data_IF_561474513323
#
_entry.id   IF_561474513323
#
_cell.length_a   1.000
_cell.length_b   1.000
_cell.length_c   1.000
_cell.angle_alpha   90.00
_cell.angle_beta   90.00
_cell.angle_gamma   90.00
#
_symmetry.space_group_name_H-M   'P 1'
#
loop_
_entity.id
_entity.type
_entity.pdbx_description
1 polymer ?
#
# COMPACT_ATOMS: atom_id res chain seq x y z
N UNK A 1 59.04 -15.20 46.90
CA UNK A 1 59.73 -15.85 45.69
C UNK A 1 58.86 -15.65 44.52
N UNK A 2 59.15 -14.04 44.26
CA UNK A 2 60.27 -13.57 43.76
C UNK A 2 60.85 -14.06 42.50
N UNK A 3 60.64 -14.13 41.10
CA UNK A 3 61.54 -12.35 40.56
C UNK A 3 60.00 -12.04 39.10
N UNK A 4 59.99 -10.92 38.96
CA UNK A 4 59.97 -10.15 37.49
C UNK A 4 61.10 -10.28 36.69
N UNK A 5 60.90 -10.26 35.35
CA UNK A 5 61.64 -9.27 34.77
C UNK A 5 61.53 -8.80 33.54
N UNK A 6 61.40 -7.23 33.76
CA UNK A 6 61.50 -6.23 32.66
C UNK A 6 62.61 -6.62 31.70
N UNK A 7 62.59 -6.21 30.32
CA UNK A 7 63.48 -5.21 29.79
C UNK A 7 62.75 -4.52 28.42
N UNK A 8 62.88 -3.52 28.69
CA UNK A 8 62.10 -2.83 27.40
C UNK A 8 63.84 -1.48 26.76
N UNK A 9 63.64 -0.72 25.89
CA UNK A 9 63.65 -0.66 24.64
C UNK A 9 65.02 -0.40 23.54
N UNK A 10 65.02 -0.81 21.91
CA UNK A 10 65.88 0.13 20.98
C UNK A 10 65.56 0.88 20.49
N UNK A 11 65.87 2.23 20.29
CA UNK A 11 65.48 3.01 18.51
C UNK A 11 66.42 3.51 18.18
N UNK A 12 66.35 3.13 17.03
CA UNK A 12 67.55 4.53 16.65
C UNK A 12 66.78 4.15 14.71
N UNK A 13 66.12 5.07 14.25
CA UNK A 13 66.88 6.14 13.72
C UNK A 13 67.35 6.06 12.22
N UNK A 14 67.04 5.65 11.17
CA UNK A 14 66.11 6.81 10.03
C UNK A 14 67.20 7.28 8.81
N UNK A 15 66.43 7.30 7.98
CA UNK A 15 67.10 7.72 6.80
C UNK A 15 65.72 8.31 5.69
N UNK A 16 66.06 8.89 4.96
CA UNK A 16 64.89 9.37 3.97
C UNK A 16 65.14 9.39 2.77
N UNK A 17 63.84 8.47 2.03
CA UNK A 17 64.36 8.80 0.68
C UNK A 17 62.62 8.78 -0.46
N UNK A 18 62.70 9.68 -0.81
CA UNK A 18 60.87 10.30 -1.45
C UNK A 18 60.64 9.57 -1.95
N UNK A 19 59.37 8.75 -2.19
CA UNK A 19 58.45 8.45 -3.11
C UNK A 19 57.35 8.60 -2.34
N UNK A 20 56.39 9.38 -2.07
CA UNK A 20 55.80 10.36 -3.38
C UNK A 20 54.20 9.92 -3.55
N UNK A 21 53.25 10.02 -2.57
CA UNK A 21 52.13 10.28 -2.63
C UNK A 21 51.39 8.37 -3.55
N UNK A 22 50.41 7.89 -2.91
CA UNK A 22 49.69 7.17 -2.97
C UNK A 22 49.15 6.25 -1.54
N UNK A 23 48.46 6.88 -0.73
CA UNK A 23 47.97 6.27 0.01
C UNK A 23 46.85 7.46 0.23
N UNK A 24 45.80 6.81 0.03
CA UNK A 24 44.34 7.58 0.57
C UNK A 24 43.78 8.03 -0.68
N UNK A 25 43.06 7.37 -1.46
CA UNK A 25 42.24 7.97 -2.67
C UNK A 25 42.03 6.68 -3.71
N UNK A 26 40.52 5.94 -3.39
CA UNK A 26 39.75 5.56 -4.54
C UNK A 26 39.00 4.66 -3.28
N UNK A 27 38.11 4.62 -2.49
CA UNK A 27 37.32 4.59 -3.38
C UNK A 27 35.79 5.69 -2.19
N UNK A 28 35.90 6.97 -2.67
CA UNK A 28 35.16 8.14 -2.31
C UNK A 28 33.58 7.60 -2.98
N UNK A 29 33.12 6.83 -1.80
CA UNK A 29 31.90 7.86 -1.68
C UNK A 29 31.56 9.22 -1.13
N UNK A 30 31.17 10.07 -1.99
CA UNK A 30 30.70 11.11 -0.87
C UNK A 30 29.77 10.57 -0.14
N UNK A 31 29.57 10.66 1.09
CA UNK A 31 28.09 10.82 1.54
C UNK A 31 27.54 11.91 0.98
N UNK A 32 27.29 12.34 -0.70
CA UNK A 32 26.52 13.00 -0.54
C UNK A 32 24.90 12.94 -0.34
N UNK A 33 24.09 14.03 0.58
CA UNK A 33 22.76 13.44 0.89
C UNK A 33 22.19 12.69 -0.19
N UNK A 34 21.40 11.96 0.70
CA UNK A 34 20.25 10.86 0.24
C UNK A 34 19.57 11.55 -0.25
N UNK A 35 19.66 11.80 -1.17
CA UNK A 35 18.74 12.24 -2.28
C UNK A 35 17.23 11.76 -1.81
N UNK A 36 16.57 11.97 -1.61
CA UNK A 36 14.99 11.88 -1.04
C UNK A 36 14.84 11.48 -2.75
N UNK A 37 14.30 10.20 -3.43
CA UNK A 37 14.23 9.75 -4.10
C UNK A 37 12.86 10.54 -4.84
N UNK A 38 13.04 11.15 -6.21
CA UNK A 38 11.75 12.24 -6.53
C UNK A 38 10.17 11.47 -6.61
N UNK A 39 9.23 12.23 -6.75
CA UNK A 39 7.97 11.30 -6.47
C UNK A 39 7.95 10.53 -8.02
N UNK A 40 8.42 10.87 -8.74
CA UNK A 40 8.40 10.18 -10.39
C UNK A 40 8.71 8.66 -9.76
N UNK A 41 10.18 9.02 -9.44
CA UNK A 41 10.69 7.81 -9.01
C UNK A 41 10.15 6.75 -7.88
N UNK A 42 9.34 7.25 -6.55
CA UNK A 42 8.66 6.70 -5.92
C UNK A 42 7.36 6.01 -7.13
N UNK A 43 6.77 6.49 -7.60
CA UNK A 43 5.72 6.24 -8.76
C UNK A 43 5.90 5.21 -9.28
N UNK A 44 7.31 4.57 -10.20
CA UNK A 44 7.68 4.00 -10.92
C UNK A 44 8.05 2.85 -10.18
N UNK A 45 8.52 2.77 -8.76
CA UNK A 45 9.12 2.12 -8.08
C UNK A 45 7.87 1.23 -7.21
N UNK A 46 7.42 1.91 -6.33
CA UNK A 46 6.75 1.08 -5.50
C UNK A 46 5.15 0.46 -5.81
N UNK A 47 4.84 0.26 -7.24
CA UNK A 47 3.80 -0.45 -8.05
C UNK A 47 4.44 -1.77 -8.03
N UNK A 48 5.59 -2.15 -8.36
CA UNK A 48 6.19 -3.10 -8.41
C UNK A 48 6.38 -4.03 -7.26
N UNK A 49 5.57 -5.08 -7.05
CA UNK A 49 5.41 -6.32 -6.13
C UNK A 49 6.06 -7.88 -6.00
N UNK A 50 6.68 -7.91 -5.40
CA UNK A 50 6.91 -9.68 -5.54
C UNK A 50 5.94 -10.55 -4.77
N UNK A 51 4.94 -9.88 -4.08
CA UNK A 51 3.97 -10.82 -3.01
C UNK A 51 2.70 -11.09 -3.86
N UNK A 52 1.99 -11.93 -3.38
CA UNK A 52 0.73 -12.57 -4.15
C UNK A 52 -0.57 -11.84 -2.70
N UNK A 53 -1.48 -10.98 -3.27
CA UNK A 53 -2.36 -10.12 -2.04
C UNK A 53 -3.73 -10.44 -2.86
N UNK A 54 -3.91 -11.71 -3.94
CA UNK A 54 -5.25 -11.89 -4.30
C UNK A 54 -6.47 -10.78 -4.55
N UNK A 55 -7.41 -11.09 -4.34
CA UNK A 55 -8.56 -10.37 -4.81
C UNK A 55 -9.49 -10.24 -3.66
N UNK A 56 -9.40 -8.34 -3.79
CA UNK A 56 -10.08 -7.70 -2.82
C UNK A 56 -11.48 -8.01 -3.10
N UNK A 57 -12.51 -8.24 -1.60
CA UNK A 57 -14.26 -8.36 -1.67
C UNK A 57 -14.36 -9.69 -1.72
N UNK A 58 -13.27 -11.07 -1.85
CA UNK A 58 -13.42 -12.37 -2.35
C UNK A 58 -13.85 -13.21 -2.79
N UNK A 59 -14.62 -14.34 -3.14
CA UNK A 59 -14.91 -15.09 -3.64
C UNK A 59 -16.40 -14.65 -3.71
N UNK A 60 -17.23 -14.28 -3.30
CA UNK A 60 -18.31 -14.08 -3.57
C UNK A 60 -18.76 -12.75 -4.50
N UNK A 61 -17.59 -11.47 -4.61
CA UNK A 61 -17.36 -10.46 -5.58
C UNK A 61 -17.17 -11.16 -6.91
N UNK A 62 -16.44 -12.16 -6.87
CA UNK A 62 -15.90 -13.34 -8.45
C UNK A 62 -16.99 -13.34 -8.65
N UNK A 63 -18.03 -14.71 -8.01
CA UNK A 63 -19.06 -15.03 -8.55
C UNK A 63 -20.26 -14.33 -8.90
N UNK A 64 -20.46 -12.79 -8.32
CA UNK A 64 -21.34 -12.04 -8.91
C UNK A 64 -20.97 -11.08 -10.37
N UNK A 65 -19.46 -11.70 -10.84
CA UNK A 65 -19.26 -11.19 -12.06
C UNK A 65 -19.03 -12.48 -13.12
N UNK A 66 -19.46 -13.61 -12.63
CA UNK A 66 -20.08 -14.55 -13.57
C UNK A 66 -20.86 -14.71 -14.68
N UNK A 67 -22.07 -14.06 -14.42
CA UNK A 67 -23.33 -14.02 -15.16
C UNK A 67 -22.86 -12.71 -16.24
N UNK A 68 -22.52 -11.77 -15.42
CA UNK A 68 -22.39 -10.17 -16.87
C UNK A 68 -20.41 -10.90 -17.89
N UNK A 69 -20.21 -11.77 -17.47
CA UNK A 69 -18.84 -12.29 -18.13
C UNK A 69 -19.36 -13.18 -18.97
N UNK A 70 -20.65 -14.48 -18.43
CA UNK A 70 -21.01 -15.17 -19.43
C UNK A 70 -21.75 -14.50 -20.71
N UNK A 71 -22.89 -13.76 -20.26
CA UNK A 71 -23.62 -13.03 -21.15
C UNK A 71 -22.71 -12.19 -22.04
N UNK A 72 -21.43 -11.92 -21.41
CA UNK A 72 -20.59 -10.64 -22.93
C UNK A 72 -20.10 -11.80 -23.59
N UNK A 73 -19.61 -13.10 -23.33
CA UNK A 73 -18.87 -13.95 -23.94
C UNK A 73 -19.52 -14.26 -25.32
N UNK A 74 -20.75 -14.57 -24.68
CA UNK A 74 -22.12 -15.19 -25.81
C UNK A 74 -22.38 -14.08 -26.47
N UNK A 75 -22.57 -12.34 -26.50
CA UNK A 75 -23.19 -11.71 -26.95
C UNK A 75 -21.68 -11.34 -27.97
N UNK A 76 -20.57 -11.18 -27.41
CA UNK A 76 -19.58 -11.52 -28.97
C UNK A 76 -19.63 -12.80 -29.45
N UNK A 77 -19.45 -13.61 -29.25
CA UNK A 77 -19.60 -14.83 -29.75
C UNK A 77 -21.04 -14.55 -31.53
N UNK A 78 -22.01 -14.65 -30.50
CA UNK A 78 -23.21 -14.16 -31.73
C UNK A 78 -22.72 -12.65 -32.54
N UNK A 79 -22.18 -12.55 -32.46
CA UNK A 79 -21.60 -10.89 -33.07
C UNK A 79 -20.61 -11.72 -34.18
N UNK A 80 -19.92 -12.59 -34.00
CA UNK A 80 -19.29 -13.42 -34.81
C UNK A 80 -19.31 -14.16 -35.45
N UNK A 81 -20.54 -14.75 -35.47
CA UNK A 81 -21.18 -16.10 -36.04
C UNK A 81 -20.80 -16.19 -37.35
N UNK A 82 -20.10 -16.86 -38.04
CA UNK A 82 -20.26 -17.04 -39.73
C UNK A 82 -21.61 -17.58 -40.13
N UNK A 83 -21.65 -17.38 -41.25
CA UNK A 83 -23.05 -17.72 -42.22
C UNK A 83 -24.67 -17.59 -41.61
N UNK A 84 -24.54 -16.59 -40.21
CA UNK A 84 -25.65 -16.32 -40.26
C UNK A 84 -26.16 -14.81 -40.44
N UNK A 85 -27.02 -14.52 -41.79
CA UNK A 85 -27.27 -13.29 -42.35
C UNK A 85 -28.13 -12.74 -41.04
N UNK A 86 -27.32 -11.39 -40.36
CA UNK A 86 -27.73 -10.48 -39.22
C UNK A 86 -28.02 -8.85 -40.21
N UNK A 87 -28.86 -8.67 -40.10
CA UNK A 87 -28.57 -6.48 -40.08
C UNK A 87 -27.56 -6.09 -39.38
N UNK A 88 -26.96 -5.26 -39.89
CA UNK A 88 -25.53 -4.65 -39.17
C UNK A 88 -25.89 -4.12 -38.11
N UNK A 89 -27.23 -3.61 -37.40
CA UNK A 89 -27.14 -2.45 -36.12
C UNK A 89 -27.62 -3.82 -35.03
N UNK A 90 -28.01 -5.14 -35.78
CA UNK A 90 -27.86 -6.56 -34.95
C UNK A 90 -26.74 -6.55 -34.34
N UNK A 91 -26.10 -6.35 -35.24
CA UNK A 91 -24.16 -7.16 -35.19
C UNK A 91 -23.27 -6.32 -34.15
N UNK A 92 -23.61 -4.97 -34.60
CA UNK A 92 -23.36 -3.73 -33.70
C UNK A 92 -23.56 -3.93 -32.19
N UNK A 93 -24.75 -4.39 -31.71
CA UNK A 93 -25.56 -4.03 -30.38
C UNK A 93 -25.36 -5.70 -30.04
N UNK A 94 -24.80 -6.38 -30.46
CA UNK A 94 -24.32 -7.61 -29.96
C UNK A 94 -23.18 -7.40 -29.37
N UNK A 95 -22.21 -6.86 -30.11
CA UNK A 95 -20.06 -6.45 -29.66
C UNK A 95 -20.31 -5.65 -28.66
N UNK A 96 -21.23 -4.02 -28.97
CA UNK A 96 -20.83 -2.76 -28.14
C UNK A 96 -21.63 -4.06 -26.77
N UNK A 97 -22.97 -3.97 -26.50
CA UNK A 97 -23.70 -5.14 -25.52
C UNK A 97 -22.20 -5.78 -24.67
N UNK A 98 -22.24 -7.04 -25.72
CA UNK A 98 -21.01 -7.98 -25.01
C UNK A 98 -19.64 -7.11 -24.54
N UNK A 99 -19.18 -6.37 -25.09
CA UNK A 99 -17.87 -5.47 -24.84
C UNK A 99 -18.05 -4.80 -23.37
N UNK A 100 -19.43 -4.37 -23.47
CA UNK A 100 -19.91 -3.36 -22.49
C UNK A 100 -20.06 -4.20 -21.12
N UNK A 101 -20.53 -5.61 -21.26
CA UNK A 101 -20.89 -6.16 -20.06
C UNK A 101 -19.58 -7.04 -19.54
N UNK A 102 -18.45 -7.42 -20.48
CA UNK A 102 -16.88 -7.29 -20.18
C UNK A 102 -16.11 -6.65 -19.58
N UNK A 103 -16.36 -5.18 -19.69
CA UNK A 103 -16.03 -3.95 -19.09
C UNK A 103 -15.81 -4.02 -17.52
N UNK A 104 -16.66 -4.78 -17.19
CA UNK A 104 -17.19 -4.57 -16.00
C UNK A 104 -16.19 -6.00 -15.19
N UNK A 105 -16.13 -7.12 -15.45
CA UNK A 105 -15.17 -8.13 -14.64
C UNK A 105 -13.33 -7.94 -15.20
N UNK A 106 -13.46 -7.47 -16.22
CA UNK A 106 -11.78 -6.77 -16.80
C UNK A 106 -11.46 -5.52 -15.98
N UNK A 107 -12.45 -4.76 -15.79
CA UNK A 107 -11.70 -3.35 -14.29
C UNK A 107 -12.19 -4.01 -13.18
N UNK A 108 -12.59 -4.89 -12.72
CA UNK A 108 -12.54 -5.45 -11.18
C UNK A 108 -11.53 -5.93 -11.08
N UNK A 109 -11.05 -7.13 -12.24
CA UNK A 109 -10.03 -8.10 -11.53
C UNK A 109 -8.07 -7.16 -11.98
N UNK A 110 -8.44 -5.84 -12.87
CA UNK A 110 -7.08 -5.02 -12.61
C UNK A 110 -7.57 -4.06 -12.20
N UNK A 111 -8.52 -3.66 -11.32
CA UNK A 111 -8.33 -2.39 -9.93
C UNK A 111 -7.71 -3.10 -8.99
N UNK A 112 -8.37 -4.47 -8.53
CA UNK A 112 -8.23 -5.27 -7.48
C UNK A 112 -6.71 -6.18 -7.86
N UNK A 113 -6.13 -6.44 -8.63
CA UNK A 113 -4.57 -7.08 -8.14
C UNK A 113 -3.70 -6.15 -8.85
N UNK A 114 -4.08 -5.26 -9.57
CA UNK A 114 -2.72 -4.36 -10.29
C UNK A 114 -3.46 -3.04 -10.30
N UNK A 115 -4.18 -2.32 -10.24
CA UNK A 115 -4.80 -1.22 -10.19
C UNK A 115 -4.43 -0.03 -8.75
N UNK A 116 -4.64 -0.83 -7.87
CA UNK A 116 -4.33 -0.81 -6.10
C UNK A 116 -3.17 -0.17 -6.26
N UNK A 117 -2.17 -1.02 -6.76
CA UNK A 117 -0.50 -0.66 -6.50
C UNK A 117 -0.23 0.86 -7.26
N UNK A 118 -1.15 1.07 -8.36
CA UNK A 118 -0.43 2.36 -8.95
C UNK A 118 -1.29 3.24 -8.25
N UNK A 119 -2.33 3.40 -7.28
CA UNK A 119 -3.31 4.14 -7.09
C UNK A 119 -2.44 4.95 -5.41
N UNK A 120 -1.84 3.59 -4.79
CA UNK A 120 -1.70 3.80 -3.83
C UNK A 120 -0.12 4.53 -3.96
N UNK A 121 0.51 4.01 -5.06
CA UNK A 121 2.01 4.61 -5.07
C UNK A 121 1.52 5.93 -5.50
N UNK A 122 0.94 6.44 -5.97
CA UNK A 122 0.45 7.97 -6.47
C UNK A 122 -0.03 8.80 -5.13
N UNK A 123 -1.00 7.82 -4.06
CA UNK A 123 -1.34 8.67 -2.44
C UNK A 123 0.16 8.73 -1.50
N UNK A 124 0.94 7.88 -1.90
CA UNK A 124 2.07 7.62 -1.03
C UNK A 124 3.52 8.75 -1.68
N UNK A 125 3.61 9.03 -3.13
CA UNK A 125 4.56 9.65 -3.30
C UNK A 125 3.81 11.02 -3.29
N UNK A 126 2.81 12.01 -2.92
CA UNK A 126 2.42 12.89 -2.58
C UNK A 126 2.75 13.40 -0.82
N UNK A 127 2.69 12.62 -0.14
CA UNK A 127 3.90 12.74 1.08
C UNK A 127 5.00 13.05 1.04
N UNK A 128 4.89 14.41 2.06
CA UNK A 128 5.99 14.06 2.65
C UNK A 128 7.03 13.88 3.49
N UNK A 129 6.96 12.52 3.66
CA UNK A 129 7.71 11.35 4.46
C UNK A 129 9.01 11.21 4.64
N UNK A 130 9.92 11.43 5.65
CA UNK A 130 11.52 11.59 5.33
C UNK A 130 11.93 9.99 5.44
N UNK A 131 11.17 8.87 5.59
CA UNK A 131 11.63 7.71 5.44
C UNK A 131 12.08 7.47 6.82
N UNK A 132 11.61 7.58 8.00
CA UNK A 132 11.55 7.18 9.39
C UNK A 132 10.70 7.80 10.30
N UNK A 133 9.24 7.66 9.85
CA UNK A 133 8.19 8.28 10.48
C UNK A 133 7.73 6.30 11.12
N UNK A 134 6.58 6.36 11.86
CA UNK A 134 6.27 5.41 12.70
C UNK A 134 4.89 5.24 11.76
N UNK A 135 4.08 4.46 10.47
CA UNK A 135 2.82 4.27 10.47
C UNK A 135 2.07 3.58 10.73
N UNK A 136 0.98 3.50 10.65
CA UNK A 136 0.05 2.33 10.74
C UNK A 136 -0.66 2.33 9.48
N UNK A 137 -1.06 1.10 9.46
CA UNK A 137 -2.17 0.34 8.62
C UNK A 137 -3.53 0.15 9.65
N UNK A 138 -4.20 0.37 9.29
CA UNK A 138 -5.58 -0.11 9.85
C UNK A 138 -6.36 -1.04 8.52
N UNK A 139 -6.76 -2.38 9.25
CA UNK A 139 -7.08 -3.03 8.27
C UNK A 139 -6.45 -3.59 7.54
N UNK A 140 -5.11 -3.95 7.25
CA UNK A 140 -3.96 -4.16 6.18
C UNK A 140 -4.32 -5.24 5.36
N UNK A 141 -5.26 -6.45 5.89
CA UNK A 141 -5.60 -7.62 4.67
C UNK A 141 -4.06 -8.33 4.98
N UNK A 142 -4.15 -8.34 3.56
CA UNK A 142 -2.57 -9.32 3.17
C UNK A 142 -1.52 -8.28 2.79
N UNK A 143 -1.22 -7.04 4.01
CA UNK A 143 -0.21 -6.39 3.75
C UNK A 143 0.04 -5.79 2.39
N UNK A 144 -0.86 -5.09 1.33
CA UNK A 144 -0.27 -4.87 0.38
C UNK A 144 0.07 -3.19 0.35
N UNK A 145 -0.63 -2.24 0.78
CA UNK A 145 -0.10 -1.22 0.96
C UNK A 145 1.18 -0.99 2.63
N UNK A 146 0.40 -1.82 3.56
CA UNK A 146 1.62 -1.96 4.60
C UNK A 146 3.10 -2.16 3.95
N UNK A 147 3.18 -3.38 2.96
CA UNK A 147 4.50 -3.30 2.33
C UNK A 147 4.92 -1.98 1.09
N UNK A 148 4.75 -1.27 1.02
CA UNK A 148 4.93 0.17 0.74
C UNK A 148 5.17 1.02 1.35
N UNK A 149 4.11 1.08 2.43
CA UNK A 149 5.02 1.57 3.35
C UNK A 149 6.53 1.74 3.77
N UNK A 150 6.71 -0.13 4.16
CA UNK A 150 7.60 -0.60 4.32
C UNK A 150 8.81 -0.28 3.40
N UNK A 151 8.49 -0.33 2.24
CA UNK A 151 9.79 0.28 0.78
C UNK A 151 10.16 1.81 1.21
N UNK A 152 8.64 2.31 1.69
CA UNK A 152 8.77 3.96 1.57
C UNK A 152 9.63 4.55 3.05
N UNK A 153 9.88 3.67 3.79
CA UNK A 153 9.96 4.19 5.30
C UNK A 153 11.37 3.18 5.49
N UNK A 154 12.53 3.26 5.08
CA UNK A 154 13.81 2.51 5.25
C UNK A 154 14.24 2.60 7.02
N UNK A 155 14.05 3.81 7.44
CA UNK A 155 14.62 3.68 9.03
C UNK A 155 13.28 3.85 9.67
N UNK A 156 12.23 3.87 9.29
CA UNK A 156 11.17 3.89 9.86
C UNK A 156 10.09 2.40 10.44
N UNK A 157 9.17 2.56 10.88
CA UNK A 157 8.33 1.39 11.30
C UNK A 157 6.85 1.24 10.48
N UNK A 158 6.41 0.14 10.33
CA UNK A 158 4.91 0.03 9.60
C UNK A 158 4.49 -0.85 10.64
N UNK A 159 3.22 0.03 10.66
CA UNK A 159 2.48 -1.49 11.56
C UNK A 159 0.81 -1.72 11.34
N UNK A 160 0.55 -3.06 10.59
CA UNK A 160 -0.58 -3.24 10.13
C UNK A 160 -1.25 -3.84 11.37
N UNK A 161 -2.38 -3.24 11.56
CA UNK A 161 -3.75 -4.06 12.23
C UNK A 161 -4.90 -4.69 11.33
N UNK A 162 -5.36 -5.96 11.81
CA UNK A 162 -6.57 -6.85 10.84
C UNK A 162 -6.96 -7.77 11.64
N UNK A 163 -8.47 -8.52 11.68
CA UNK A 163 -9.02 -9.38 11.75
C UNK A 163 -8.61 -10.02 11.28
N UNK A 164 -8.53 -10.47 10.26
CA UNK A 164 -7.83 -11.63 9.41
C UNK A 164 -9.52 -12.23 8.92
N UNK A 165 -10.09 -11.61 8.01
CA UNK A 165 -11.19 -12.73 8.18
C UNK A 165 -11.49 -12.47 6.39
N UNK A 166 -11.92 -13.67 5.59
CA UNK A 166 -11.29 -14.41 4.19
C UNK A 166 -12.59 -13.84 3.31
N UNK A 167 -14.06 -13.48 4.20
CA UNK A 167 -14.83 -13.36 3.47
C UNK A 167 -14.66 -11.79 3.18
N UNK A 168 -13.64 -10.66 3.62
CA UNK A 168 -13.47 -9.48 3.25
C UNK A 168 -12.32 -9.11 1.97
N UNK A 169 -11.70 -10.38 1.95
CA UNK A 169 -10.62 -11.09 1.17
C UNK A 169 -9.76 -11.86 1.06
N UNK A 170 -10.00 -12.66 -0.40
CA UNK A 170 -9.70 -13.81 -0.48
C UNK A 170 -8.29 -14.23 -0.11
N UNK A 171 -8.19 -15.57 1.07
CA UNK A 171 -6.69 -15.93 1.38
C UNK A 171 -6.36 -14.97 2.33
N UNK A 172 -7.50 -14.54 3.41
CA UNK A 172 -6.53 -13.51 4.29
C UNK A 172 -6.15 -13.94 5.01
N UNK A 173 -5.10 -14.05 5.32
CA UNK A 173 -4.70 -14.41 7.06
C UNK A 173 -2.89 -13.84 7.58
N UNK A 174 -3.05 -13.71 8.67
CA UNK A 174 -1.34 -13.26 9.33
C UNK A 174 -0.19 -14.44 8.39
N UNK A 175 -0.28 -15.34 8.07
CA UNK A 175 0.43 -16.31 7.30
C UNK A 175 0.90 -15.74 6.40
N UNK A 176 -0.56 -15.31 5.44
CA UNK A 176 -0.17 -14.97 4.13
C UNK A 176 0.32 -13.40 3.24
N UNK A 177 -0.54 -12.45 5.03
CA UNK A 177 0.29 -11.09 4.71
C UNK A 177 1.93 -11.38 5.65
N UNK A 178 2.33 -11.81 6.15
CA UNK A 178 3.58 -11.95 6.58
C UNK A 178 4.59 -12.43 5.43
N UNK A 179 3.85 -13.54 4.83
CA UNK A 179 4.89 -14.17 3.95
C UNK A 179 4.91 -13.18 2.36
N UNK A 180 4.02 -12.56 2.13
CA UNK A 180 4.22 -11.17 1.44
C UNK A 180 5.05 -9.91 1.99
N UNK A 181 5.33 -9.61 2.74
CA UNK A 181 6.20 -8.67 3.75
C UNK A 181 7.60 -9.43 3.53
N UNK A 182 7.92 -10.23 3.75
CA UNK A 182 8.57 -11.21 3.67
C UNK A 182 9.39 -11.41 1.89
N UNK A 183 8.57 -11.48 1.12
CA UNK A 183 8.36 -11.75 -0.08
C UNK A 183 9.33 -10.56 -1.18
N UNK A 184 8.14 -8.90 -0.52
CA UNK A 184 8.72 -7.94 -0.81
C UNK A 184 10.33 -7.34 0.00
N UNK A 185 10.59 -8.17 0.91
CA UNK A 185 11.87 -7.66 1.72
C UNK A 185 11.93 -6.47 2.30
N UNK A 186 10.45 -6.43 3.16
CA UNK A 186 10.35 -5.34 4.08
C UNK A 186 9.64 -5.77 5.48
N UNK A 187 10.10 -7.29 5.44
CA UNK A 187 9.51 -7.95 7.07
C UNK A 187 10.18 -7.37 8.33
N UNK A 188 11.62 -6.88 8.40
CA UNK A 188 12.37 -6.33 9.08
C UNK A 188 11.55 -4.81 9.67
N UNK A 189 11.11 -4.38 8.86
CA UNK A 189 10.68 -2.86 9.16
C UNK A 189 8.55 -3.16 9.28
N UNK A 190 8.25 -3.85 9.35
CA UNK A 190 6.70 -4.40 9.47
C UNK A 190 6.03 -5.47 10.58
N UNK A 191 5.24 -4.27 11.09
CA UNK A 191 4.97 -5.72 11.90
C UNK A 191 3.16 -5.68 12.06
N UNK A 192 2.60 -6.96 12.39
CA UNK A 192 1.54 -6.94 11.65
C UNK A 192 0.86 -8.02 13.57
N UNK A 193 -0.60 -7.35 13.81
CA UNK A 193 -0.84 -7.35 14.79
C UNK A 193 -2.53 -7.66 14.64
N UNK A 194 -3.30 -8.55 15.51
CA UNK A 194 -4.44 -8.58 15.35
C UNK A 194 -5.05 -8.12 16.18
N UNK A 195 -6.24 -7.22 15.50
CA UNK A 195 -6.86 -6.30 16.76
C UNK A 195 -8.78 -5.38 15.58
N UNK A 196 -9.18 -4.79 16.33
CA UNK A 196 -10.57 -4.30 15.98
C UNK A 196 -10.12 -3.01 15.81
N UNK A 197 -9.71 -2.16 14.49
CA UNK A 197 -9.63 -0.87 14.45
C UNK A 197 -10.91 -0.23 14.89
N UNK A 198 -11.81 -0.06 15.75
CA UNK A 198 -12.67 0.28 16.18
C UNK A 198 -12.27 0.65 17.59
N UNK A 199 -10.88 -0.11 18.21
CA UNK A 199 -10.49 -0.24 19.19
C UNK A 199 -8.90 -0.38 19.40
N UNK A 200 -8.25 0.69 18.90
CA UNK A 200 -6.89 -0.15 18.64
C UNK A 200 -5.85 -0.32 19.66
N UNK A 201 -5.21 -1.48 19.79
CA UNK A 201 -4.40 -1.28 20.84
C UNK A 201 -2.54 -0.62 20.67
N UNK A 202 -3.41 0.50 20.25
CA UNK A 202 -2.21 1.39 20.24
C UNK A 202 -2.35 2.61 20.95
N UNK A 203 -1.12 3.20 21.82
CA UNK A 203 -0.89 4.38 22.81
C UNK A 203 -1.84 5.76 22.06
N UNK A 204 -2.24 6.82 22.22
CA UNK A 204 -2.22 7.95 21.69
C UNK A 204 -0.96 8.66 21.12
N UNK A 205 -1.27 9.48 20.17
CA UNK A 205 -0.13 10.38 19.66
C UNK A 205 1.42 9.22 19.56
N UNK A 206 0.60 8.13 18.42
CA UNK A 206 2.03 6.72 18.53
C UNK A 206 2.54 7.21 17.02
N UNK A 207 1.91 7.80 16.45
CA UNK A 207 1.97 7.54 14.76
C UNK A 207 1.99 8.80 13.82
N UNK A 208 2.99 8.89 12.98
CA UNK A 208 3.46 10.13 11.95
C UNK A 208 1.94 9.78 11.30
N UNK A 209 1.94 8.59 10.70
CA UNK A 209 0.65 8.88 9.30
C UNK A 209 -0.47 7.28 9.49
N UNK A 210 -1.15 7.44 9.48
CA UNK A 210 -2.22 6.52 9.64
C UNK A 210 -2.85 6.22 8.02
N UNK A 211 -3.12 5.12 7.60
CA UNK A 211 -3.36 4.87 6.31
C UNK A 211 -4.72 3.18 6.21
N UNK A 212 -5.61 3.86 5.69
CA UNK A 212 -7.05 2.54 5.45
C UNK A 212 -7.05 2.66 4.36
N UNK A 213 -7.42 1.43 3.32
CA UNK A 213 -7.75 0.95 2.45
C UNK A 213 -9.47 0.05 2.69
N UNK A 214 -10.16 0.88 1.81
CA UNK A 214 -11.41 0.00 1.49
C UNK A 214 -11.66 -0.96 2.52
N UNK A 215 -12.26 -0.18 4.26
CA UNK A 215 -12.49 -0.84 4.94
C UNK A 215 -13.88 -0.33 5.78
N UNK A 216 -13.61 0.77 5.74
CA UNK A 216 -14.63 1.27 6.97
C UNK A 216 -16.11 1.56 6.80
N UNK A 217 -16.37 1.80 5.34
CA UNK A 217 -17.57 1.33 4.87
C UNK A 217 -17.81 -0.04 4.83
N UNK A 218 -17.56 -1.24 5.24
CA UNK A 218 -17.72 -2.53 5.33
C UNK A 218 -18.54 -2.13 7.07
N UNK A 219 -18.13 -1.45 7.59
CA UNK A 219 -18.74 -1.68 9.18
C UNK A 219 -20.08 -0.85 8.91
N UNK A 220 -21.15 -1.39 9.28
CA UNK A 220 -22.06 -1.55 8.74
C UNK A 220 -23.03 -0.45 9.74
N UNK A 221 -22.62 -0.24 10.79
CA UNK A 221 -23.37 1.00 11.53
C UNK A 221 -22.38 2.53 11.82
N UNK A 222 -23.40 3.42 11.66
CA UNK A 222 -22.13 4.80 11.52
C UNK A 222 -21.55 4.85 12.69
N UNK A 223 -21.83 4.48 14.11
CA UNK A 223 -21.55 4.70 15.29
C UNK A 223 -19.97 3.99 15.01
N UNK A 224 -19.80 2.83 14.68
CA UNK A 224 -18.39 1.95 14.59
C UNK A 224 -17.65 2.66 13.63
N UNK A 225 -18.05 3.18 12.13
CA UNK A 225 -17.62 4.03 11.34
C UNK A 225 -16.91 5.82 12.31
N UNK A 226 -17.24 5.98 12.89
CA UNK A 226 -17.20 7.16 13.78
C UNK A 226 -15.98 6.79 14.62
N UNK A 227 -16.27 5.40 15.31
CA UNK A 227 -15.21 4.50 16.52
C UNK A 227 -13.80 5.02 15.94
N UNK A 228 -13.68 4.14 14.50
CA UNK A 228 -13.11 3.73 13.36
C UNK A 228 -12.33 4.88 13.11
N UNK A 229 -12.89 5.93 13.07
CA UNK A 229 -12.12 7.71 12.57
C UNK A 229 -11.45 8.49 13.86
N UNK A 230 -12.29 7.92 15.11
CA UNK A 230 -11.90 8.71 16.17
C UNK A 230 -10.55 8.03 16.50
N UNK A 231 -10.97 6.54 16.39
CA UNK A 231 -9.24 5.76 16.71
C UNK A 231 -8.03 6.72 16.01
N UNK A 232 -8.43 6.42 14.49
CA UNK A 232 -7.76 6.52 13.42
C UNK A 232 -6.71 8.18 14.11
N UNK A 233 -7.79 9.43 14.37
CA UNK A 233 -7.21 10.32 14.83
C UNK A 233 -6.51 10.14 16.19
N UNK A 234 -6.95 9.91 17.28
CA UNK A 234 -6.40 8.98 18.40
C UNK A 234 -5.10 9.29 18.91
N UNK A 235 -4.87 7.90 17.63
CA UNK A 235 -3.03 7.26 17.61
C UNK A 235 -2.07 8.11 17.06
N UNK A 236 -2.64 9.21 15.59
CA UNK A 236 -2.23 10.14 14.96
C UNK A 236 -1.31 11.14 15.78
N UNK A 237 -0.17 11.22 16.20
CA UNK A 237 0.72 12.26 16.35
C UNK A 237 0.34 13.64 16.05
N UNK A 238 0.28 15.10 17.08
CA UNK A 238 -0.13 16.02 16.75
C UNK A 238 0.72 16.59 15.36
N UNK A 239 0.54 17.21 14.60
CA UNK A 239 1.05 17.42 13.08
C UNK A 239 1.00 15.83 12.25
N UNK A 240 0.62 15.23 12.78
CA UNK A 240 0.77 13.39 12.02
C UNK A 240 -0.65 13.65 10.52
N UNK A 241 -0.75 12.53 9.93
CA UNK A 241 -1.19 12.90 8.60
C UNK A 241 -2.41 11.71 8.68
N UNK A 242 -3.54 11.67 7.90
CA UNK A 242 -4.60 10.30 7.67
C UNK A 242 -4.82 10.43 6.05
N UNK A 243 -4.75 9.53 5.93
CA UNK A 243 -5.19 8.88 4.69
C UNK A 243 -5.72 7.86 4.29
N UNK A 244 -7.26 8.37 3.86
CA UNK A 244 -8.62 7.00 3.81
C UNK A 244 -8.31 7.03 2.24
N UNK A 245 -8.75 5.67 1.72
CA UNK A 245 -9.22 5.50 0.33
C UNK A 245 -10.33 4.51 0.89
N UNK A 246 -11.32 5.16 -0.05
CA UNK A 246 -12.98 4.34 0.56
C UNK A 246 -13.88 4.54 -0.97
N UNK A 247 -14.86 4.02 -1.10
CA UNK A 247 -15.68 3.81 -2.21
C UNK A 247 -16.98 3.90 -2.12
N UNK A 248 -17.24 4.23 -0.82
CA UNK A 248 -18.57 4.28 -0.20
C UNK A 248 -18.72 5.41 1.52
N UNK A 249 -19.51 6.37 1.39
CA UNK A 249 -20.08 6.87 2.81
C UNK A 249 -18.97 7.72 2.92
N UNK A 250 -17.82 8.48 2.23
CA UNK A 250 -16.93 9.05 2.28
C UNK A 250 -17.27 10.90 2.90
N UNK A 251 -18.82 11.11 2.41
CA UNK A 251 -19.03 12.28 2.93
C UNK A 251 -18.95 12.48 4.78
N UNK A 252 -19.67 10.86 5.03
CA UNK A 252 -19.83 11.32 6.72
C UNK A 252 -18.39 11.19 7.19
N UNK A 253 -17.05 10.78 6.14
CA UNK A 253 -15.49 10.56 6.85
C UNK A 253 -14.98 12.28 7.09
N UNK A 254 -15.59 13.13 5.76
CA UNK A 254 -15.10 14.79 6.31
C UNK A 254 -15.50 15.04 7.26
N UNK A 255 -17.04 15.08 7.56
CA UNK A 255 -17.87 15.61 8.87
C UNK A 255 -16.93 15.64 9.96
N UNK A 256 -16.94 14.08 10.37
CA UNK A 256 -16.40 13.13 11.26
C UNK A 256 -15.06 13.90 11.55
N UNK A 257 -14.14 13.78 10.44
CA UNK A 257 -12.54 13.96 10.64
C UNK A 257 -12.46 15.96 10.66
N UNK A 258 -13.07 16.51 10.93
CA UNK A 258 -13.38 17.67 11.03
C UNK A 258 -13.74 18.14 12.50
N UNK A 259 -14.44 17.58 12.96
CA UNK A 259 -15.08 17.24 14.26
C UNK A 259 -13.98 16.81 15.03
N UNK A 260 -13.57 15.97 14.45
CA UNK A 260 -12.17 15.38 15.59
C UNK A 260 -11.16 16.56 15.37
N UNK A 261 -10.68 17.73 15.08
CA UNK A 261 -9.99 18.75 15.01
C UNK A 261 -9.09 18.20 13.78
N UNK A 262 -9.23 17.66 12.96
CA UNK A 262 -8.17 17.41 11.82
C UNK A 262 -8.50 18.54 10.57
N UNK A 263 -6.88 19.08 10.19
CA UNK A 263 -7.15 20.15 9.50
C UNK A 263 -6.55 19.45 7.93
N UNK A 264 -7.15 20.56 6.77
CA UNK A 264 -6.61 20.30 5.17
C UNK A 264 -7.37 19.25 5.13
N UNK A 265 -8.67 18.99 5.55
CA UNK A 265 -9.17 17.57 4.91
C UNK A 265 -9.94 17.96 3.87
N UNK A 266 -9.58 17.01 2.63
CA UNK A 266 -9.77 16.81 1.34
C UNK A 266 -10.40 15.55 0.80
N UNK A 267 -11.42 15.77 -0.39
CA UNK A 267 -11.89 14.51 -1.23
C UNK A 267 -11.31 14.98 -2.28
N UNK A 268 -10.87 13.73 -2.78
CA UNK A 268 -10.69 13.60 -4.19
C UNK A 268 -10.62 12.14 -4.70
N UNK A 269 -11.30 12.48 -5.76
CA UNK A 269 -11.35 11.14 -6.72
C UNK A 269 -9.76 10.47 -7.05
N UNK A 270 -9.94 9.16 -6.88
CA UNK A 270 -9.00 8.17 -7.35
C UNK A 270 -9.26 7.39 -8.95
N UNK A 271 -10.26 8.16 -9.57
CA UNK A 271 -10.55 7.19 -10.55
C UNK A 271 -10.79 5.75 -10.78
N UNK A 272 -10.78 5.26 -12.48
CA UNK A 272 -11.20 3.94 -12.69
C UNK A 272 -10.42 2.70 -11.88
N UNK A 273 -9.00 3.56 -11.75
CA UNK A 273 -8.09 2.68 -11.37
C UNK A 273 -8.35 2.03 -10.03
N UNK A 274 -8.93 3.02 -8.92
CA UNK A 274 -9.55 2.68 -7.54
C UNK A 274 -10.89 1.63 -7.20
N UNK A 275 -10.81 1.01 -6.88
CA UNK A 275 -12.65 -0.40 -7.38
C UNK A 275 -13.07 -0.88 -8.57
N UNK A 276 -13.97 -1.42 -8.77
CA UNK A 276 -14.69 -1.63 -10.03
C UNK A 276 -15.38 -0.53 -10.04
N UNK A 277 -15.01 0.37 -10.98
CA UNK A 277 -15.55 1.59 -11.89
C UNK A 277 -16.18 2.25 -11.20
N UNK A 278 -16.08 2.18 -9.46
CA UNK A 278 -16.51 2.92 -8.41
C UNK A 278 -15.54 4.42 -8.20
N UNK A 279 -15.78 5.76 -8.11
CA UNK A 279 -14.71 6.55 -7.46
C UNK A 279 -14.50 6.42 -6.49
N UNK A 280 -13.47 5.92 -6.46
CA UNK A 280 -12.44 5.65 -5.39
C UNK A 280 -12.34 7.04 -4.80
N UNK A 281 -11.84 7.72 -3.24
CA UNK A 281 -12.05 9.42 -2.72
C UNK A 281 -10.85 8.77 -1.42
N UNK A 282 -10.25 9.76 -1.61
CA UNK A 282 -8.66 10.02 -0.91
C UNK A 282 -9.56 11.68 -0.06
#
# INVERSE_FOLDING_TARGET
MEKKRLVTPARAGGIIGKHGEKAGKRLGYPLTEMNAESPEGLRARLPSHRGRYGIDGGWGSVRGLLLPAGAGILLLGLSLLPGVAKPLFQRLLELVGGAALLQMPLRFFYSTMRGKFFVWAELLSTLPLRGKERALEMGCGRAAVLAMLGKRLPEGRAVGIELWRTEDQSENSFESARANLVAEGVADRCELHTGDIRALPSPDASFDLVVRKLAIHNIPDWDGRKQAIGEAVRVLKPGGRLLIADIHRTEEYLQRLEEAGMLHVRLRPLGWRFGCGFLGVT
#
